data_IF_575368631195
#
_entry.id   IF_575368631195
#
_cell.length_a   1.000
_cell.length_b   1.000
_cell.length_c   1.000
_cell.angle_alpha   90.00
_cell.angle_beta   90.00
_cell.angle_gamma   90.00
#
_symmetry.space_group_name_H-M   'P 1'
#
loop_
_entity.id
_entity.type
_entity.pdbx_description
1 polymer ?
#
# COMPACT_ATOMS: atom_id res chain seq x y z
N UNK A 1 -25.25 10.50 -25.27
CA UNK A 1 -25.20 8.86 -25.38
C UNK A 1 -26.27 8.29 -24.57
N UNK A 2 -26.87 7.60 -24.89
CA UNK A 2 -28.60 7.05 -24.44
C UNK A 2 -27.50 5.88 -23.20
N UNK A 3 -28.58 5.89 -22.42
CA UNK A 3 -28.20 5.35 -21.16
C UNK A 3 -29.88 4.71 -20.73
N UNK A 4 -29.87 3.46 -19.82
CA UNK A 4 -31.08 3.24 -18.98
C UNK A 4 -30.42 2.82 -17.53
N UNK A 5 -31.55 3.14 -16.47
CA UNK A 5 -31.31 3.42 -15.13
C UNK A 5 -31.71 1.96 -14.87
N UNK A 6 -31.08 1.48 -14.21
CA UNK A 6 -30.97 0.03 -14.18
C UNK A 6 -30.78 -0.18 -12.38
N UNK A 7 -31.29 -1.36 -12.16
CA UNK A 7 -30.59 -2.09 -10.45
C UNK A 7 -29.69 -3.26 -10.67
N UNK A 8 -28.80 -2.96 -9.83
CA UNK A 8 -27.81 -3.88 -9.84
C UNK A 8 -28.50 -5.42 -9.97
N UNK A 9 -29.54 -5.92 -9.12
CA UNK A 9 -30.39 -6.94 -9.19
C UNK A 9 -30.45 -7.67 -10.73
N UNK A 10 -30.68 -6.52 -11.64
CA UNK A 10 -31.09 -6.62 -12.91
C UNK A 10 -30.24 -6.92 -13.75
N UNK A 11 -28.64 -7.04 -13.81
CA UNK A 11 -27.82 -7.39 -14.34
C UNK A 11 -26.88 -8.09 -13.77
N UNK A 12 -26.99 -9.05 -12.54
CA UNK A 12 -26.44 -10.37 -12.32
C UNK A 12 -27.57 -11.60 -11.64
N UNK A 13 -27.24 -12.49 -12.00
CA UNK A 13 -28.18 -13.74 -11.68
C UNK A 13 -28.03 -14.25 -10.36
N UNK A 14 -26.84 -13.96 -9.68
CA UNK A 14 -26.81 -14.01 -8.33
C UNK A 14 -26.39 -13.49 -7.73
N UNK A 15 -26.92 -13.09 -6.30
CA UNK A 15 -26.35 -11.93 -5.16
C UNK A 15 -26.66 -12.95 -3.81
N UNK A 16 -25.47 -12.72 -3.31
CA UNK A 16 -25.71 -13.34 -1.88
C UNK A 16 -23.97 -13.03 -0.76
N UNK A 17 -24.09 -13.59 0.03
CA UNK A 17 -22.88 -13.50 0.77
C UNK A 17 -22.16 -15.19 1.65
N UNK A 18 -21.29 -14.72 2.08
CA UNK A 18 -20.35 -15.66 2.52
C UNK A 18 -21.00 -16.34 3.49
N UNK A 19 -20.03 -17.29 4.21
CA UNK A 19 -20.67 -17.95 5.79
C UNK A 19 -20.82 -17.01 7.29
N UNK A 20 -22.06 -17.14 7.42
CA UNK A 20 -22.78 -15.66 9.13
C UNK A 20 -21.75 -16.68 10.06
N UNK A 21 -20.92 -17.80 10.59
CA UNK A 21 -20.42 -18.79 11.54
C UNK A 21 -19.20 -18.70 11.28
N UNK A 22 -18.44 -19.31 12.27
CA UNK A 22 -17.17 -19.31 12.37
C UNK A 22 -16.52 -20.64 11.79
N UNK A 23 -16.03 -21.25 10.41
CA UNK A 23 -15.81 -21.98 10.14
C UNK A 23 -14.32 -23.28 11.23
N UNK A 24 -14.04 -23.94 11.26
CA UNK A 24 -12.91 -24.89 11.32
C UNK A 24 -11.90 -24.66 10.49
N UNK A 25 -11.32 -23.67 11.30
CA UNK A 25 -9.82 -23.24 10.62
C UNK A 25 -8.59 -24.11 10.60
N UNK A 26 -7.75 -24.76 9.70
CA UNK A 26 -6.76 -25.56 9.55
C UNK A 26 -5.60 -24.79 8.64
N UNK A 27 -4.65 -24.12 9.45
CA UNK A 27 -3.26 -23.88 9.03
C UNK A 27 -2.70 -24.47 8.09
N UNK A 28 -3.13 -25.91 7.59
CA UNK A 28 -2.53 -26.28 6.30
C UNK A 28 -3.88 -26.37 5.36
N UNK A 29 -4.89 -26.20 5.32
CA UNK A 29 -5.93 -25.84 4.30
C UNK A 29 -5.32 -25.44 3.05
N UNK A 30 -6.39 -25.79 2.18
CA UNK A 30 -5.67 -25.49 0.96
C UNK A 30 -6.75 -23.92 0.38
N UNK A 31 -7.69 -23.40 1.22
CA UNK A 31 -8.85 -22.71 0.92
C UNK A 31 -8.35 -21.57 1.90
N UNK A 32 -8.56 -20.36 1.60
CA UNK A 32 -8.45 -19.03 2.41
C UNK A 32 -9.88 -18.47 2.63
N UNK A 33 -9.65 -18.24 3.77
CA UNK A 33 -11.22 -17.96 4.99
C UNK A 33 -11.11 -16.04 4.51
N UNK A 34 -12.14 -15.53 3.52
CA UNK A 34 -11.21 -13.82 3.27
C UNK A 34 -12.85 -13.57 3.53
N UNK A 35 -12.57 -12.32 4.22
CA UNK A 35 -13.38 -11.19 4.75
C UNK A 35 -13.63 -10.13 3.76
N UNK A 36 -14.11 -8.99 3.76
CA UNK A 36 -14.04 -7.93 2.93
C UNK A 36 -13.07 -7.22 3.39
N UNK A 37 -11.90 -7.77 4.73
CA UNK A 37 -10.85 -6.90 4.88
C UNK A 37 -9.55 -7.33 3.70
N UNK A 38 -10.46 -8.50 2.97
CA UNK A 38 -9.36 -9.45 1.78
C UNK A 38 -9.74 -8.51 0.67
N UNK A 39 -10.77 -7.34 0.44
CA UNK A 39 -10.80 -7.12 -0.95
C UNK A 39 -10.32 -5.66 -0.87
N UNK A 40 -9.27 -5.23 -1.94
CA UNK A 40 -8.30 -3.88 -1.80
C UNK A 40 -8.33 -4.03 -3.43
N UNK A 41 -9.13 -2.45 -4.11
CA UNK A 41 -8.44 -2.07 -5.10
C UNK A 41 -8.36 -2.94 -6.50
N UNK A 42 -9.47 -3.96 -6.56
CA UNK A 42 -10.04 -4.90 -7.89
C UNK A 42 -9.57 -6.49 -7.13
N UNK A 43 -8.61 -6.60 -6.33
CA UNK A 43 -7.98 -7.95 -5.91
C UNK A 43 -8.35 -8.28 -4.73
N UNK A 44 -8.06 -9.95 -4.52
CA UNK A 44 -8.50 -10.60 -3.73
C UNK A 44 -7.00 -10.40 -2.97
N UNK A 45 -6.96 -9.66 -1.75
CA UNK A 45 -5.33 -9.94 -0.62
C UNK A 45 -5.30 -10.67 0.23
N UNK A 46 -4.39 -11.68 0.26
CA UNK A 46 -3.94 -12.33 1.44
C UNK A 46 -2.91 -12.19 2.33
N UNK A 47 -3.28 -11.65 3.32
CA UNK A 47 -2.44 -11.30 4.57
C UNK A 47 -1.71 -12.82 5.10
N UNK A 48 -0.93 -12.10 5.88
CA UNK A 48 0.11 -13.23 6.85
C UNK A 48 -1.28 -14.11 7.98
N UNK A 49 -2.05 -13.07 8.46
CA UNK A 49 -3.03 -13.53 9.45
C UNK A 49 -4.30 -14.27 8.87
N UNK A 50 -4.46 -13.73 6.98
CA UNK A 50 -5.53 -14.75 6.51
C UNK A 50 -5.45 -16.17 6.84
N UNK A 51 -6.46 -16.37 7.82
CA UNK A 51 -7.22 -18.05 7.84
C UNK A 51 -7.12 -18.83 7.20
N UNK A 52 -7.10 -20.28 7.31
CA UNK A 52 -7.47 -21.19 6.18
C UNK A 52 -8.42 -22.13 6.57
N UNK A 53 -9.18 -22.76 5.57
CA UNK A 53 -10.02 -24.29 6.02
C UNK A 53 -9.63 -24.78 4.88
N UNK A 54 -9.84 -26.08 5.73
CA UNK A 54 -9.52 -27.97 4.70
C UNK A 54 -10.82 -27.62 3.73
N UNK A 55 -10.47 -28.83 2.80
CA UNK A 55 -11.01 -29.20 1.41
C UNK A 55 -12.61 -29.50 1.75
N UNK A 56 -12.69 -30.25 2.79
CA UNK A 56 -14.33 -30.78 3.35
C UNK A 56 -14.60 -29.09 3.55
N UNK A 57 -14.15 -28.38 4.94
CA UNK A 57 -14.69 -27.67 5.09
C UNK A 57 -15.42 -26.30 4.00
N UNK A 58 -14.73 -26.04 3.01
CA UNK A 58 -14.88 -25.30 1.73
C UNK A 58 -15.90 -26.34 1.54
N UNK A 59 -16.09 -27.39 1.03
CA UNK A 59 -17.33 -28.24 0.04
C UNK A 59 -18.89 -28.24 1.38
N UNK A 60 -18.72 -27.80 1.86
CA UNK A 60 -20.16 -27.70 3.00
C UNK A 60 -20.49 -26.55 2.87
N UNK A 61 -19.65 -25.33 2.78
CA UNK A 61 -20.07 -23.97 2.84
C UNK A 61 -19.41 -23.12 1.61
N UNK A 62 -19.10 -23.64 0.18
CA UNK A 62 -18.72 -23.04 -0.94
C UNK A 62 -20.04 -22.03 -1.43
N UNK A 63 -19.85 -21.21 -2.16
CA UNK A 63 -20.40 -20.25 -3.11
C UNK A 63 -20.43 -20.70 -4.25
N UNK A 64 -21.27 -20.30 -5.12
CA UNK A 64 -21.28 -20.32 -6.79
C UNK A 64 -20.44 -19.04 -7.18
N UNK A 65 -19.16 -19.34 -7.00
CA UNK A 65 -18.29 -18.22 -7.86
C UNK A 65 -18.19 -18.69 -9.14
N UNK A 66 -17.72 -17.78 -9.96
CA UNK A 66 -17.14 -18.33 -11.52
C UNK A 66 -16.64 -17.04 -11.77
N UNK A 67 -16.30 -16.75 -13.24
CA UNK A 67 -15.05 -15.93 -13.92
C UNK A 67 -15.73 -14.70 -13.65
N UNK A 68 -17.14 -14.65 -13.54
CA UNK A 68 -18.38 -13.26 -13.71
C UNK A 68 -18.39 -12.76 -12.77
N UNK A 69 -17.90 -13.25 -11.53
CA UNK A 69 -17.47 -12.96 -9.98
C UNK A 69 -17.32 -11.76 -9.75
N UNK A 70 -18.05 -10.93 -9.11
CA UNK A 70 -17.56 -9.36 -8.21
C UNK A 70 -17.64 -9.65 -7.21
N UNK A 71 -16.95 -9.30 -6.05
CA UNK A 71 -16.86 -9.35 -4.39
C UNK A 71 -16.53 -8.01 -3.80
N UNK A 72 -17.44 -7.28 -3.16
CA UNK A 72 -17.65 -6.12 -2.07
C UNK A 72 -17.90 -6.69 -0.65
N UNK A 73 -17.32 -5.84 0.20
CA UNK A 73 -17.34 -5.65 1.37
C UNK A 73 -18.24 -4.56 1.63
N UNK A 74 -19.70 -5.49 2.63
CA UNK A 74 -20.75 -4.60 3.37
C UNK A 74 -20.90 -5.01 4.66
N UNK A 75 -19.66 -5.47 5.23
CA UNK A 75 -19.91 -5.59 6.53
C UNK A 75 -17.86 -5.09 7.65
N UNK A 76 -18.38 -3.79 8.24
CA UNK A 76 -17.20 -3.35 8.96
C UNK A 76 -16.41 -1.99 7.85
N UNK A 77 -15.91 -2.33 7.13
CA UNK A 77 -14.95 -1.23 6.09
C UNK A 77 -15.55 -2.00 4.77
N UNK A 78 -16.99 -0.79 4.16
CA UNK A 78 -17.70 -1.12 3.23
C UNK A 78 -17.36 -0.61 1.85
N UNK A 79 -17.79 -1.15 1.07
CA UNK A 79 -17.46 -0.97 -0.58
C UNK A 79 -15.92 -1.29 -1.00
N UNK A 80 -15.01 -2.19 -0.23
CA UNK A 80 -13.94 -2.50 -1.28
C UNK A 80 -14.51 -3.48 -2.01
N UNK A 81 -13.66 -3.78 -2.98
CA UNK A 81 -13.78 -4.35 -4.35
C UNK A 81 -13.29 -5.35 -4.81
N UNK A 82 -13.42 -6.58 -5.18
CA UNK A 82 -12.11 -7.81 -5.26
C UNK A 82 -12.59 -7.92 -6.91
N UNK A 83 -12.66 -8.39 -8.50
CA UNK A 83 -12.83 -9.74 -8.36
C UNK A 83 -12.20 -10.62 -8.74
N UNK A 84 -12.82 -11.63 -9.05
CA UNK A 84 -12.74 -13.25 -8.53
C UNK A 84 -12.02 -13.38 -9.99
N UNK A 85 -10.70 -14.44 -9.39
CA UNK A 85 -10.21 -14.82 -10.71
C UNK A 85 -9.63 -16.70 -10.14
N UNK A 86 -10.72 -17.29 -9.76
CA UNK A 86 -10.35 -18.57 -9.26
C UNK A 86 -9.66 -18.73 -8.21
N UNK A 87 -9.36 -17.84 -7.55
CA UNK A 87 -8.63 -18.08 -6.21
C UNK A 87 -9.50 -18.63 -5.32
N UNK A 88 -8.39 -19.78 -4.63
CA UNK A 88 -8.80 -20.74 -3.68
C UNK A 88 -9.19 -20.24 -2.52
N UNK A 89 -10.73 -19.55 -2.67
CA UNK A 89 -11.13 -18.89 -1.50
C UNK A 89 -12.57 -19.38 -0.52
N UNK A 90 -12.83 -19.60 0.55
CA UNK A 90 -14.27 -19.55 1.24
C UNK A 90 -14.73 -18.07 1.77
N UNK A 91 -15.81 -17.34 1.60
CA UNK A 91 -16.37 -16.48 1.58
C UNK A 91 -16.91 -16.71 3.26
N UNK A 92 -16.46 -15.24 4.24
CA UNK A 92 -17.08 -15.16 5.15
C UNK A 92 -18.29 -13.60 5.16
N UNK A 93 -19.16 -13.77 6.13
CA UNK A 93 -20.40 -12.76 5.94
C UNK A 93 -20.58 -11.33 5.40
N UNK A 94 -19.24 -11.11 5.47
CA UNK A 94 -18.90 -9.60 5.61
C UNK A 94 -18.21 -9.62 3.65
N UNK A 95 -18.08 -10.51 3.44
CA UNK A 95 -17.70 -10.22 1.31
C UNK A 95 -19.42 -11.16 1.10
N UNK A 96 -20.22 -9.53 0.20
CA UNK A 96 -21.12 -9.78 -0.59
C UNK A 96 -20.22 -10.42 -2.13
N UNK A 97 -21.01 -11.36 -2.48
CA UNK A 97 -20.60 -11.65 -4.08
C UNK A 97 -22.10 -11.79 -5.08
N UNK A 98 -21.75 -11.14 -6.16
CA UNK A 98 -22.38 -11.46 -7.29
C UNK A 98 -21.83 -11.88 -8.92
N UNK A 99 -23.00 -12.42 -9.64
CA UNK A 99 -22.20 -12.83 -10.35
C UNK A 99 -22.77 -12.01 -12.21
N UNK A 100 -22.02 -11.32 -12.65
CA UNK A 100 -22.88 -10.38 -13.67
C UNK A 100 -23.29 -11.25 -14.58
N UNK A 101 -24.15 -10.82 -15.53
CA UNK A 101 -24.94 -11.69 -16.67
C UNK A 101 -24.16 -11.74 -17.81
N UNK A 102 -24.33 -12.40 -18.92
CA UNK A 102 -23.33 -12.70 -19.84
C UNK A 102 -23.64 -11.46 -20.82
N UNK A 103 -24.81 -11.03 -21.33
CA UNK A 103 -25.21 -9.99 -21.93
C UNK A 103 -24.50 -8.41 -21.48
N UNK A 104 -24.03 -8.42 -20.45
CA UNK A 104 -23.21 -7.82 -19.76
C UNK A 104 -21.80 -7.08 -19.29
N UNK A 105 -21.56 -6.51 -19.75
CA UNK A 105 -19.61 -6.17 -19.50
C UNK A 105 -19.72 -6.35 -18.08
N UNK A 106 -18.75 -7.41 -17.27
CA UNK A 106 -18.19 -7.38 -16.25
C UNK A 106 -17.37 -6.24 -15.81
N UNK A 107 -16.84 -5.95 -16.07
CA UNK A 107 -15.54 -5.18 -16.20
C UNK A 107 -16.07 -3.67 -16.23
N UNK A 108 -17.32 -3.13 -16.76
CA UNK A 108 -17.86 -2.24 -16.71
C UNK A 108 -18.73 -1.99 -15.18
N UNK A 109 -19.25 -2.98 -14.52
CA UNK A 109 -20.25 -3.39 -13.55
C UNK A 109 -18.92 -3.19 -12.26
N UNK A 110 -17.64 -3.72 -12.45
CA UNK A 110 -16.51 -3.55 -11.66
C UNK A 110 -16.42 -2.17 -11.33
N UNK A 111 -16.09 -0.69 -12.43
CA UNK A 111 -15.90 -0.04 -12.47
C UNK A 111 -16.88 1.06 -11.63
N UNK A 112 -18.37 0.94 -11.84
CA UNK A 112 -19.13 0.79 -11.44
C UNK A 112 -19.40 0.98 -10.09
N UNK A 113 -19.30 -0.45 -9.48
CA UNK A 113 -19.52 -0.76 -7.98
C UNK A 113 -17.92 -0.14 -7.46
N UNK A 114 -16.92 0.51 -8.24
CA UNK A 114 -15.38 1.12 -7.62
C UNK A 114 -15.80 2.30 -7.66
N UNK A 115 -17.40 3.29 -7.94
CA UNK A 115 -17.01 4.34 -8.21
C UNK A 115 -17.46 5.09 -7.08
N UNK A 116 -17.31 6.50 -6.57
CA UNK A 116 -17.48 7.17 -5.79
C UNK A 116 -18.87 7.30 -5.30
N UNK A 117 -19.73 7.15 -6.52
CA UNK A 117 -21.70 7.78 -6.28
C UNK A 117 -21.93 6.07 -5.74
N UNK A 118 -21.17 4.93 -5.85
CA UNK A 118 -21.71 3.61 -5.17
C UNK A 118 -21.12 3.48 -3.59
N UNK A 119 -19.91 4.34 -3.40
CA UNK A 119 -19.18 4.45 -1.82
C UNK A 119 -20.46 5.12 -0.96
N UNK A 120 -20.48 6.74 -2.12
CA UNK A 120 -21.62 7.08 -1.11
C UNK A 120 -23.05 6.40 -0.90
N UNK A 121 -23.37 5.81 -2.08
CA UNK A 121 -24.35 5.05 -1.77
C UNK A 121 -24.80 4.00 -0.70
N UNK A 122 -23.45 3.16 -0.55
CA UNK A 122 -23.46 2.85 0.90
C UNK A 122 -23.23 3.25 1.72
N UNK A 123 -22.83 4.36 1.95
CA UNK A 123 -22.82 5.00 3.51
C UNK A 123 -24.12 5.75 3.79
N UNK A 124 -24.45 6.21 2.71
CA UNK A 124 -25.79 6.54 3.17
C UNK A 124 -26.94 5.47 3.59
N UNK A 125 -26.96 4.52 3.25
CA UNK A 125 -27.67 2.94 3.14
C UNK A 125 -27.38 2.37 4.46
N UNK A 126 -26.25 2.48 5.18
CA UNK A 126 -25.84 1.47 6.24
C UNK A 126 -26.44 1.74 7.39
N UNK A 127 -26.37 0.31 7.83
CA UNK A 127 -26.83 0.05 9.56
C UNK A 127 -25.82 -0.34 10.44
N UNK A 128 -26.03 -0.40 11.48
CA UNK A 128 -24.63 -0.35 12.79
C UNK A 128 -24.75 0.99 13.16
N UNK A 129 -23.96 1.40 14.30
CA UNK A 129 -23.45 2.38 15.04
C UNK A 129 -22.40 2.09 15.16
N UNK A 130 -21.82 0.29 15.91
CA UNK A 130 -20.52 0.36 16.25
C UNK A 130 -19.58 -0.49 14.39
N UNK A 131 -20.31 -1.06 14.24
CA UNK A 131 -19.89 -2.11 13.06
C UNK A 131 -20.77 -1.61 11.50
N UNK A 132 -20.58 -0.76 10.64
CA UNK A 132 -21.70 -0.66 9.55
C UNK A 132 -21.71 -1.61 9.12
N UNK A 133 -23.09 -2.14 8.05
CA UNK A 133 -23.43 -2.88 7.79
C UNK A 133 -24.36 -2.72 6.76
N UNK A 134 -23.88 -3.05 5.22
CA UNK A 134 -25.43 -3.40 4.80
C UNK A 134 -25.88 -4.45 4.03
N UNK A 135 -27.35 -4.85 3.85
CA UNK A 135 -27.89 -5.67 3.88
C UNK A 135 -27.81 -5.83 2.10
N UNK A 136 -27.98 -7.17 1.71
CA UNK A 136 -28.24 -7.90 0.27
C UNK A 136 -29.38 -7.34 -0.22
N UNK A 137 -30.05 -6.59 0.09
CA UNK A 137 -31.86 -5.95 -0.11
C UNK A 137 -30.93 -4.39 -0.83
N UNK A 138 -30.11 -3.87 -0.22
CA UNK A 138 -29.70 -2.43 -0.22
C UNK A 138 -28.83 -2.67 -1.49
N UNK A 139 -28.12 -3.59 -1.36
CA UNK A 139 -26.98 -4.27 -2.87
C UNK A 139 -27.87 -4.09 -4.08
N UNK A 140 -28.47 -4.77 -3.81
CA UNK A 140 -29.75 -5.46 -5.11
C UNK A 140 -30.42 -4.16 -5.34
N UNK A 141 -31.14 -3.20 -5.00
CA UNK A 141 -31.59 -1.87 -5.13
C UNK A 141 -30.41 -0.84 -5.35
N UNK A 142 -29.10 -0.97 -5.49
CA UNK A 142 -28.45 0.19 -6.04
C UNK A 142 -28.66 0.49 -7.32
N UNK A 143 -28.85 1.31 -7.94
CA UNK A 143 -29.27 2.45 -9.58
C UNK A 143 -28.27 2.76 -9.93
N UNK A 144 -28.14 2.42 -11.10
CA UNK A 144 -27.17 3.34 -11.95
C UNK A 144 -27.67 3.55 -13.46
N UNK A 145 -26.49 4.02 -14.20
CA UNK A 145 -26.74 4.58 -15.16
C UNK A 145 -26.18 2.91 -16.29
N UNK A 146 -26.86 1.86 -17.10
CA UNK A 146 -26.01 1.15 -17.60
C UNK A 146 -25.85 1.29 -19.66
N UNK A 147 -25.23 1.79 -20.12
CA UNK A 147 -25.02 2.33 -21.78
C UNK A 147 -25.21 1.03 -22.33
N UNK A 148 -24.85 1.37 -23.76
CA UNK A 148 -25.29 0.18 -24.62
C UNK A 148 -23.86 -0.68 -24.36
N UNK A 149 -24.11 -1.72 -24.71
CA UNK A 149 -23.21 -2.71 -24.69
C UNK A 149 -21.25 -2.01 -25.57
N UNK A 150 -21.72 -1.70 -26.38
CA UNK A 150 -20.30 -1.23 -27.40
C UNK A 150 -19.80 0.35 -27.01
N UNK A 151 -20.45 0.45 -26.15
CA UNK A 151 -19.73 1.64 -24.88
C UNK A 151 -19.43 1.11 -23.50
N UNK A 152 -20.51 0.02 -22.67
CA UNK A 152 -19.64 -0.52 -21.49
C UNK A 152 -18.70 -0.86 -21.88
N UNK A 153 -18.29 -1.41 -23.11
CA UNK A 153 -16.80 -2.28 -23.41
C UNK A 153 -16.02 -1.22 -23.83
N UNK A 154 -16.02 -0.05 -24.52
CA UNK A 154 -15.48 0.92 -24.78
C UNK A 154 -14.62 1.51 -23.16
N UNK A 155 -15.70 2.22 -22.23
CA UNK A 155 -15.06 2.77 -20.74
C UNK A 155 -14.68 1.47 -19.96
N UNK A 156 -14.64 0.15 -20.41
CA UNK A 156 -13.97 -1.28 -19.62
C UNK A 156 -12.50 -1.02 -20.20
N UNK A 157 -12.68 -1.10 -21.80
CA UNK A 157 -11.48 -0.89 -22.09
C UNK A 157 -10.13 0.40 -21.61
N UNK A 158 -10.67 1.28 -21.65
CA UNK A 158 -9.88 2.31 -21.40
C UNK A 158 -9.56 2.43 -19.81
N UNK A 159 -10.34 2.23 -19.18
CA UNK A 159 -10.03 1.84 -17.55
C UNK A 159 -9.47 0.56 -17.02
N UNK A 160 -9.61 -0.43 -17.78
CA UNK A 160 -8.72 -2.03 -17.58
C UNK A 160 -7.44 -1.69 -18.02
N UNK A 161 -7.22 -0.54 -18.96
CA UNK A 161 -5.72 -0.42 -19.19
C UNK A 161 -4.82 0.78 -18.85
N UNK A 162 -5.63 1.38 -18.10
CA UNK A 162 -5.04 2.09 -16.85
C UNK A 162 -4.42 1.85 -15.74
N UNK A 163 -5.52 0.65 -15.24
CA UNK A 163 -5.29 0.00 -14.52
C UNK A 163 -4.05 -0.78 -14.44
N UNK A 164 -3.55 -1.62 -15.68
CA UNK A 164 -2.70 -2.61 -15.99
C UNK A 164 -1.53 -1.83 -16.05
N UNK A 165 -1.80 -0.59 -16.38
CA UNK A 165 -0.73 0.33 -16.46
C UNK A 165 0.01 1.26 -15.10
N UNK A 166 -1.26 0.86 -14.11
CA UNK A 166 -0.11 1.48 -12.96
C UNK A 166 -0.09 -0.01 -12.36
N UNK A 167 -0.92 -1.17 -12.29
CA UNK A 167 -0.25 -2.80 -12.05
C UNK A 167 1.59 -2.92 -12.54
N UNK A 168 2.09 -2.56 -13.91
CA UNK A 168 3.13 -2.77 -14.55
C UNK A 168 3.76 -1.68 -13.49
N UNK A 169 3.33 -0.48 -13.54
CA UNK A 169 4.47 0.26 -13.33
C UNK A 169 4.94 0.10 -11.61
N UNK A 170 4.19 -0.59 -10.71
CA UNK A 170 4.09 -0.85 -9.75
C UNK A 170 5.08 -2.24 -9.39
N UNK A 171 4.74 -3.14 -10.27
CA UNK A 171 6.02 -4.25 -10.60
C UNK A 171 7.29 -3.78 -10.83
N UNK A 172 7.63 -2.89 -11.85
CA UNK A 172 8.27 -2.20 -12.47
C UNK A 172 9.19 -1.71 -10.88
N UNK A 173 8.57 -0.71 -10.16
CA UNK A 173 9.21 0.09 -8.90
C UNK A 173 9.91 -1.26 -8.06
N UNK A 174 8.71 -2.32 -7.80
CA UNK A 174 9.05 -3.29 -7.13
C UNK A 174 10.35 -3.90 -7.49
N UNK A 175 10.50 -4.63 -8.50
CA UNK A 175 11.63 -5.28 -9.25
C UNK A 175 12.97 -4.46 -8.92
N UNK A 176 12.65 -2.74 -9.14
CA UNK A 176 13.60 -1.73 -8.96
C UNK A 176 14.31 -1.50 -7.88
N UNK A 177 13.76 -1.77 -6.82
CA UNK A 177 13.83 -1.86 -5.30
C UNK A 177 14.36 -2.53 -4.94
N UNK A 178 13.84 -3.90 -5.35
CA UNK A 178 15.44 -5.09 -4.86
C UNK A 178 16.53 -5.37 -5.87
N UNK A 179 16.54 -4.99 -6.62
CA UNK A 179 17.32 -5.13 -7.75
C UNK A 179 19.00 -3.79 -7.17
N UNK A 180 17.74 -2.84 -6.37
CA UNK A 180 18.71 -1.79 -6.18
C UNK A 180 19.28 -2.22 -4.39
N UNK A 181 18.62 -3.31 -3.62
CA UNK A 181 18.80 -3.38 -2.49
C UNK A 181 19.90 -4.69 -3.08
N UNK A 182 19.96 -5.79 -3.58
CA UNK A 182 20.54 -6.84 -4.17
C UNK A 182 22.03 -6.13 -4.44
N UNK A 183 22.01 -5.13 -4.98
CA UNK A 183 23.11 -4.42 -6.04
C UNK A 183 23.94 -3.50 -4.31
N UNK A 184 23.42 -3.19 -3.34
CA UNK A 184 23.67 -2.52 -2.17
C UNK A 184 24.35 -3.38 -1.48
N UNK A 185 23.67 -4.67 -1.22
CA UNK A 185 24.22 -5.68 -0.25
C UNK A 185 25.58 -6.34 -1.04
N UNK A 186 25.75 -6.83 -2.32
CA UNK A 186 26.75 -7.02 -3.08
C UNK A 186 27.42 -6.52 -3.41
N UNK A 187 27.63 -5.04 -3.79
CA UNK A 187 28.65 -3.87 -3.51
C UNK A 187 29.29 -3.26 -2.47
N UNK A 188 28.33 -2.96 -1.07
CA UNK A 188 28.66 -2.70 0.33
C UNK A 188 29.03 -3.15 1.12
N UNK A 189 28.20 -4.63 0.83
CA UNK A 189 28.22 -5.47 2.60
C UNK A 189 29.09 -6.65 2.20
N UNK A 190 29.15 -7.64 0.67
CA UNK A 190 29.62 -8.37 0.33
C UNK A 190 31.13 -7.82 -0.26
N UNK A 191 31.37 -6.60 -0.84
CA UNK A 191 32.27 -6.36 -1.61
C UNK A 191 32.88 -6.55 -3.00
N UNK A 192 31.95 -6.74 -3.42
CA UNK A 192 31.91 -7.51 -5.01
C UNK A 192 31.32 -6.65 -5.67
N UNK A 193 31.92 -5.29 -5.53
CA UNK A 193 31.67 -4.54 -6.51
C UNK A 193 32.49 -4.56 -7.96
N UNK A 194 32.38 -4.33 -8.77
CA UNK A 194 33.25 -4.60 -10.34
C UNK A 194 34.66 -3.73 -9.99
N UNK A 195 35.61 -4.53 -10.33
CA UNK A 195 37.04 -3.95 -10.39
C UNK A 195 37.66 -3.51 -11.84
N UNK A 196 38.01 -3.09 -12.16
CA UNK A 196 38.54 -2.49 -13.60
C UNK A 196 38.62 -3.20 -14.73
N UNK A 197 38.19 -4.65 -14.72
CA UNK A 197 38.18 -5.57 -15.22
C UNK A 197 36.66 -6.02 -15.50
N UNK A 198 35.71 -5.62 -14.59
CA UNK A 198 34.43 -5.57 -14.36
C UNK A 198 34.22 -6.59 -13.29
N UNK A 199 35.22 -7.87 -12.79
CA UNK A 199 35.27 -8.97 -12.27
C UNK A 199 34.66 -8.54 -10.57
N UNK A 200 33.81 -9.92 -9.99
CA UNK A 200 33.87 -8.89 -8.66
C UNK A 200 35.05 -8.63 -7.89
N UNK A 201 34.91 -7.89 -6.95
CA UNK A 201 35.92 -7.30 -6.22
C UNK A 201 36.78 -8.30 -5.32
N UNK A 202 35.99 -8.62 -4.38
CA UNK A 202 36.71 -9.35 -3.26
C UNK A 202 36.59 -11.01 -3.68
N UNK A 203 36.13 -11.70 -4.65
CA UNK A 203 36.18 -12.73 -5.28
C UNK A 203 37.38 -12.90 -6.07
N UNK A 204 37.62 -12.16 -6.91
CA UNK A 204 38.72 -11.96 -8.27
C UNK A 204 40.24 -12.07 -6.92
N UNK A 205 40.25 -11.54 -6.33
CA UNK A 205 41.49 -11.35 -5.29
C UNK A 205 41.53 -9.89 -5.09
N UNK A 206 40.65 -9.20 -4.65
CA UNK A 206 41.07 -7.66 -4.43
C UNK A 206 41.41 -7.26 -3.04
N UNK A 207 42.11 -6.42 -2.56
CA UNK A 207 42.94 -6.36 -1.67
C UNK A 207 42.13 -6.19 -0.62
N UNK A 208 42.31 -6.20 0.79
CA UNK A 208 41.26 -6.29 1.99
C UNK A 208 42.53 -5.61 2.76
N UNK A 209 41.63 -4.53 3.69
CA UNK A 209 42.48 -4.42 4.67
C UNK A 209 41.70 -4.21 5.74
N UNK A 210 42.61 -4.66 7.31
CA UNK A 210 41.81 -4.70 8.41
C UNK A 210 41.45 -3.08 8.91
N UNK A 211 39.47 -3.15 9.58
CA UNK A 211 39.62 -1.86 10.02
C UNK A 211 38.57 -2.45 11.49
N UNK A 212 38.07 -1.17 11.89
CA UNK A 212 37.37 -1.26 13.21
C UNK A 212 36.23 -2.20 13.34
N UNK A 213 35.66 -2.22 11.74
CA UNK A 213 34.59 -2.77 11.50
C UNK A 213 34.46 -3.82 10.76
N UNK A 214 35.89 -4.53 11.17
CA UNK A 214 36.10 -6.13 10.36
C UNK A 214 37.39 -5.67 8.59
N UNK A 215 37.36 -6.45 8.01
CA UNK A 215 37.96 -6.30 6.52
C UNK A 215 37.25 -4.88 5.73
N UNK A 216 37.68 -3.98 4.72
CA UNK A 216 36.99 -3.34 4.18
C UNK A 216 38.10 -3.35 2.94
N UNK A 217 37.48 -3.02 1.47
CA UNK A 217 38.57 -3.10 0.40
C UNK A 217 39.84 -2.10 0.75
N UNK A 218 40.87 -2.14 -0.27
CA UNK A 218 41.66 -1.20 0.15
C UNK A 218 41.35 0.23 -0.38
N UNK A 219 42.12 1.53 0.21
CA UNK A 219 41.57 2.96 -0.30
C UNK A 219 39.97 3.07 0.17
N UNK A 220 39.18 2.02 0.99
CA UNK A 220 38.06 2.41 1.32
C UNK A 220 38.55 2.84 3.09
N UNK A 221 37.32 3.62 3.71
CA UNK A 221 37.74 4.60 4.73
C UNK A 221 36.39 4.67 6.04
N UNK A 222 36.99 4.56 6.83
CA UNK A 222 35.48 4.50 8.14
C UNK A 222 35.13 5.61 8.70
N UNK A 223 33.95 6.00 8.30
CA UNK A 223 33.90 7.42 9.15
C UNK A 223 32.55 7.51 9.70
N UNK A 224 32.07 8.40 10.47
CA UNK A 224 30.65 8.94 11.58
C UNK A 224 29.69 9.19 10.56
N UNK A 225 28.55 8.49 10.52
CA UNK A 225 27.26 8.60 9.81
C UNK A 225 26.54 10.30 10.49
N UNK A 226 27.52 10.85 11.45
CA UNK A 226 27.24 12.98 11.35
C UNK A 226 28.18 13.56 10.64
N UNK A 227 29.07 13.12 10.21
CA UNK A 227 30.20 13.88 9.46
C UNK A 227 29.78 13.91 7.73
N UNK A 228 28.79 13.27 7.66
CA UNK A 228 28.37 12.89 6.18
C UNK A 228 26.53 13.19 6.20
N UNK A 229 25.82 13.70 7.14
CA UNK A 229 24.52 13.61 7.42
C UNK A 229 24.25 15.05 8.36
N UNK A 230 23.42 15.78 7.20
CA UNK A 230 22.89 17.19 8.49
C UNK A 230 21.19 16.78 8.58
N UNK A 231 21.02 16.70 10.11
CA UNK A 231 19.78 16.67 10.72
C UNK A 231 18.50 17.26 10.82
N UNK A 232 17.44 17.26 9.85
CA UNK A 232 16.57 18.26 9.97
C UNK A 232 15.38 17.87 11.20
N UNK A 233 15.35 18.03 12.56
CA UNK A 233 15.07 17.74 13.63
C UNK A 233 14.04 18.56 14.09
N UNK A 234 12.36 18.68 14.39
CA UNK A 234 11.78 19.45 14.39
C UNK A 234 11.08 19.21 16.01
N UNK A 235 11.42 17.85 16.23
CA UNK A 235 10.71 17.50 17.21
C UNK A 235 10.57 18.63 18.68
N UNK A 236 9.91 18.27 19.40
CA UNK A 236 9.66 18.97 20.85
C UNK A 236 8.07 19.81 21.47
N UNK A 237 7.60 19.94 20.47
CA UNK A 237 6.79 20.87 20.05
C UNK A 237 5.75 20.58 19.12
N UNK A 238 4.38 20.48 19.56
CA UNK A 238 3.51 20.32 18.64
C UNK A 238 2.57 21.55 17.84
N UNK A 239 3.11 21.91 16.60
CA UNK A 239 2.48 23.07 15.25
C UNK A 239 1.06 23.29 15.89
N UNK A 240 0.82 24.53 15.66
CA UNK A 240 -0.37 25.02 15.24
C UNK A 240 -1.17 24.26 14.52
N UNK A 241 -2.03 23.41 14.27
CA UNK A 241 -2.50 22.47 13.16
C UNK A 241 -4.46 23.44 12.54
N UNK A 242 -4.41 23.48 11.07
CA UNK A 242 -5.46 23.59 10.91
C UNK A 242 -6.53 22.24 10.58
N UNK A 243 -7.50 23.06 10.54
CA UNK A 243 -8.73 22.21 10.60
C UNK A 243 -9.39 21.59 9.71
N UNK A 244 -8.92 22.95 8.26
CA UNK A 244 -8.93 22.27 7.01
C UNK A 244 -7.63 21.74 6.22
N UNK A 245 -7.71 21.10 5.22
CA UNK A 245 -6.63 20.67 4.13
C UNK A 245 -6.18 21.87 3.64
N UNK A 246 -4.90 22.33 3.89
CA UNK A 246 -4.36 23.45 3.57
C UNK A 246 -2.88 22.46 2.34
N UNK A 247 -1.76 23.23 1.83
CA UNK A 247 -1.11 22.98 0.77
C UNK A 247 0.63 22.16 1.77
N UNK A 248 0.54 22.42 3.07
CA UNK A 248 1.56 22.20 3.99
C UNK A 248 0.85 21.14 5.26
N UNK A 249 1.12 19.96 4.28
CA UNK A 249 0.45 18.92 5.17
C UNK A 249 2.24 18.37 6.38
N UNK A 250 1.75 18.09 7.10
CA UNK A 250 2.66 17.51 8.10
C UNK A 250 3.21 16.05 8.37
N UNK A 251 4.38 15.61 7.42
CA UNK A 251 4.78 14.42 7.46
C UNK A 251 4.88 13.89 8.61
N UNK A 252 3.80 12.77 9.00
CA UNK A 252 4.22 11.90 9.90
C UNK A 252 4.47 10.35 10.10
N UNK A 253 4.36 9.46 11.31
CA UNK A 253 4.80 7.95 11.24
C UNK A 253 3.47 7.34 9.94
N UNK A 254 2.50 8.05 10.15
CA UNK A 254 1.36 7.17 8.73
C UNK A 254 1.69 7.57 7.83
N UNK A 255 2.20 8.75 7.32
CA UNK A 255 2.46 8.71 6.37
C UNK A 255 3.84 8.47 5.56
N UNK A 256 4.56 7.90 6.19
CA UNK A 256 5.56 7.17 6.40
C UNK A 256 5.70 5.55 6.05
N UNK A 257 3.95 5.13 6.44
CA UNK A 257 3.95 3.83 6.82
C UNK A 257 3.99 2.87 5.47
N UNK A 258 3.58 1.77 4.89
CA UNK A 258 3.31 0.96 4.10
C UNK A 258 4.77 0.82 2.86
N UNK A 259 4.31 -0.23 1.66
CA UNK A 259 5.38 -0.11 0.82
C UNK A 259 5.88 1.01 -0.06
N UNK A 260 6.90 0.95 -0.56
CA UNK A 260 7.49 1.71 -1.76
C UNK A 260 8.05 2.97 -0.72
N UNK A 261 9.37 3.75 -1.59
CA UNK A 261 10.08 4.31 -1.13
C UNK A 261 9.82 5.68 -0.83
N UNK A 262 8.51 6.34 -1.12
CA UNK A 262 7.48 7.67 -1.53
C UNK A 262 7.22 7.98 -0.06
N UNK A 263 7.05 9.21 0.47
CA UNK A 263 6.03 9.82 1.25
C UNK A 263 4.33 9.54 0.93
N UNK A 264 3.60 8.83 1.82
CA UNK A 264 1.73 8.52 1.31
C UNK A 264 1.41 9.95 1.65
N UNK A 265 1.06 11.14 0.68
CA UNK A 265 0.62 11.64 1.11
C UNK A 265 -0.88 11.90 1.47
N UNK A 266 -1.71 10.58 0.53
CA UNK A 266 -2.90 10.35 1.32
C UNK A 266 -3.41 10.30 2.40
N UNK A 267 -2.49 9.18 3.06
CA UNK A 267 -2.21 9.36 4.55
C UNK A 267 -2.01 10.35 5.63
N UNK A 268 -2.18 11.72 4.77
CA UNK A 268 -1.68 12.91 5.45
C UNK A 268 -2.96 13.41 6.26
N UNK A 269 -3.15 13.56 7.68
CA UNK A 269 -4.37 14.24 8.58
C UNK A 269 -4.00 15.28 9.17
N UNK A 270 -2.82 15.77 9.38
CA UNK A 270 -2.37 17.08 9.94
C UNK A 270 -1.89 17.99 8.67
N UNK A 271 -2.39 19.24 8.93
CA UNK A 271 -2.11 20.39 8.06
C UNK A 271 -1.59 21.23 9.70
N UNK A 272 -0.68 22.39 8.54
CA UNK A 272 -0.74 23.86 9.39
C UNK A 272 -1.16 25.00 8.28
N UNK A 273 -1.06 26.04 8.55
CA UNK A 273 -0.90 27.57 7.39
C UNK A 273 0.35 27.73 6.66
N UNK A 274 0.59 28.49 6.17
CA UNK A 274 1.98 29.30 5.31
C UNK A 274 2.24 29.82 6.12
N UNK A 275 1.28 30.67 7.95
CA UNK A 275 2.46 31.20 8.14
C UNK A 275 3.12 30.57 9.48
N UNK A 276 2.55 29.49 9.82
CA UNK A 276 2.74 28.30 10.48
C UNK A 276 4.17 27.48 9.88
N UNK A 277 3.94 27.24 8.90
CA UNK A 277 4.96 26.33 7.76
C UNK A 277 6.30 27.32 7.74
N UNK A 278 6.32 28.83 7.61
CA UNK A 278 7.31 29.82 7.10
C UNK A 278 8.09 29.93 8.73
N UNK A 279 7.08 30.00 10.13
CA UNK A 279 8.04 30.79 11.12
C UNK A 279 7.95 29.58 11.91
N UNK A 280 7.40 28.04 12.19
CA UNK A 280 7.49 27.78 13.61
C UNK A 280 8.78 26.50 13.43
N UNK A 281 9.49 26.03 12.38
CA UNK A 281 9.63 24.90 12.11
C UNK A 281 11.69 25.39 12.04
N UNK A 282 12.21 25.49 13.55
CA UNK A 282 13.40 25.80 13.76
C UNK A 282 14.65 25.24 13.11
N UNK A 283 14.50 23.90 12.64
CA UNK A 283 15.06 23.24 11.83
C UNK A 283 14.93 22.99 10.18
N UNK A 284 14.29 24.14 10.22
CA UNK A 284 13.45 24.06 8.25
C UNK A 284 12.64 23.15 7.93
N UNK A 285 12.55 22.76 6.50
CA UNK A 285 12.07 21.57 6.29
C UNK A 285 12.66 20.61 5.59
N UNK A 286 12.14 19.62 5.29
CA UNK A 286 13.03 18.70 4.12
C UNK A 286 13.27 19.07 3.10
N UNK A 287 14.12 18.81 2.67
CA UNK A 287 14.72 19.23 0.84
C UNK A 287 14.74 17.92 -0.01
N UNK A 288 14.15 17.79 -1.14
CA UNK A 288 14.16 16.88 -2.25
C UNK A 288 15.47 16.01 -2.10
N UNK A 289 15.61 14.58 -2.06
CA UNK A 289 16.29 13.66 -1.68
C UNK A 289 16.77 13.41 -0.34
N UNK A 290 15.97 14.40 0.68
CA UNK A 290 16.04 13.59 2.06
C UNK A 290 15.50 12.82 2.81
N UNK A 291 16.23 12.07 3.46
CA UNK A 291 15.81 10.69 4.10
C UNK A 291 15.06 11.09 5.27
N UNK A 292 13.90 10.29 5.51
CA UNK A 292 12.88 11.06 6.34
C UNK A 292 13.02 9.52 7.39
N UNK A 293 12.78 9.16 8.72
CA UNK A 293 12.72 8.24 9.47
C UNK A 293 11.69 8.67 10.25
N UNK A 294 11.13 7.46 10.89
CA UNK A 294 9.99 7.92 12.15
C UNK A 294 11.17 7.35 13.23
N UNK A 295 10.85 8.36 14.34
CA UNK A 295 11.25 7.70 15.64
C UNK A 295 10.41 7.60 17.21
N UNK A 296 9.38 7.88 16.62
CA UNK A 296 8.39 6.97 18.25
C UNK A 296 7.09 6.77 17.05
N UNK A 297 6.45 5.82 17.56
CA UNK A 297 5.45 4.95 17.41
C UNK A 297 5.96 3.69 16.88
N UNK A 298 5.65 4.02 15.37
CA UNK A 298 5.97 2.53 14.71
C UNK A 298 7.57 2.82 14.14
N UNK A 299 8.43 2.51 14.56
CA UNK A 299 9.86 3.28 14.86
C UNK A 299 10.61 2.37 13.67
N UNK A 300 11.21 2.94 12.64
CA UNK A 300 12.14 2.55 11.39
C UNK A 300 10.98 2.70 9.70
N UNK A 301 10.10 3.44 10.34
CA UNK A 301 9.95 4.05 8.82
C UNK A 301 10.46 4.82 7.81
N UNK A 302 10.71 3.85 6.71
CA UNK A 302 12.07 4.97 6.05
C UNK A 302 11.32 5.23 4.64
N UNK A 303 11.51 6.65 4.11
CA UNK A 303 11.54 7.43 2.80
C UNK A 303 11.65 8.59 2.45
N UNK A 304 12.37 8.26 1.19
CA UNK A 304 12.77 9.41 0.23
C UNK A 304 12.10 10.80 0.42
N UNK A 305 12.40 11.85 0.52
CA UNK A 305 11.38 12.84 0.19
C UNK A 305 11.54 13.32 -1.02
N UNK A 306 10.54 13.21 -2.07
CA UNK A 306 10.86 13.38 -3.46
C UNK A 306 10.39 14.54 -3.94
N UNK A 307 9.45 15.65 -3.12
CA UNK A 307 8.33 16.27 -3.38
C UNK A 307 8.77 17.30 -2.43
N UNK A 308 8.20 19.03 -2.59
CA UNK A 308 8.86 20.04 -2.13
C UNK A 308 7.41 20.36 -1.04
N UNK A 309 6.48 19.57 -0.46
CA UNK A 309 5.53 19.37 0.10
C UNK A 309 5.25 19.08 1.16
N UNK A 310 5.03 19.81 2.24
CA UNK A 310 4.83 19.25 3.67
C UNK A 310 6.03 19.55 4.56
N UNK A 311 5.91 19.14 5.31
CA UNK A 311 7.34 19.62 7.05
C UNK A 311 7.08 18.35 7.51
N UNK A 312 8.24 18.14 8.39
CA UNK A 312 8.38 16.86 9.67
C UNK A 312 8.30 17.47 10.96
N UNK A 313 6.97 16.91 12.12
CA UNK A 313 7.24 17.63 13.19
C UNK A 313 7.03 15.65 14.02
N UNK A 314 7.76 15.92 15.38
CA UNK A 314 7.63 15.16 16.29
C UNK A 314 8.43 14.12 16.15
N UNK A 315 7.65 13.34 15.26
CA UNK A 315 7.94 11.64 15.58
C UNK A 315 8.75 11.16 13.97
N UNK A 316 9.22 11.85 13.43
CA UNK A 316 10.33 12.36 12.16
C UNK A 316 10.96 13.17 11.70
N UNK A 317 12.49 12.17 11.64
CA UNK A 317 14.18 13.32 11.71
C UNK A 317 14.14 13.14 10.24
N UNK A 318 14.70 14.34 9.60
CA UNK A 318 15.37 13.97 8.40
C UNK A 318 16.63 13.86 8.20
N UNK A 319 16.94 13.02 7.26
CA UNK A 319 18.55 13.19 7.09
C UNK A 319 19.09 13.61 6.04
N UNK A 320 20.17 14.51 5.61
CA UNK A 320 20.24 15.30 4.75
C UNK A 320 21.62 14.62 3.97
N UNK A 321 21.93 13.94 3.33
CA UNK A 321 22.96 13.34 2.94
C UNK A 321 23.95 14.52 2.45
N UNK A 322 25.30 14.21 2.72
CA UNK A 322 26.04 15.30 1.98
C UNK A 322 26.98 15.01 0.96
N UNK A 323 27.44 15.33 0.26
CA UNK A 323 28.71 14.73 -1.17
C UNK A 323 27.68 13.52 -2.28
N UNK A 324 26.49 14.05 -2.65
CA UNK A 324 25.23 13.13 -3.41
C UNK A 324 25.28 11.92 -2.77
N UNK A 325 25.29 11.38 -1.38
CA UNK A 325 25.59 10.07 -1.12
C UNK A 325 23.89 9.86 -0.61
N UNK A 326 22.77 10.43 -1.13
CA UNK A 326 21.30 10.48 -0.50
C UNK A 326 20.80 9.03 -0.79
N UNK A 327 21.33 8.48 -1.95
CA UNK A 327 20.78 7.27 -2.55
C UNK A 327 21.32 5.40 -1.94
N UNK A 328 22.86 5.96 -1.56
CA UNK A 328 23.57 5.16 -0.71
C UNK A 328 23.22 4.82 0.73
N UNK A 329 22.81 6.35 1.44
CA UNK A 329 22.38 6.31 2.87
C UNK A 329 20.93 5.67 2.93
N UNK A 330 20.25 5.88 2.28
CA UNK A 330 18.34 5.21 2.20
C UNK A 330 19.13 3.62 1.62
N UNK A 331 19.81 3.23 1.27
CA UNK A 331 20.03 1.82 1.03
C UNK A 331 21.00 1.32 2.32
N UNK A 332 21.59 1.96 2.72
CA UNK A 332 22.75 1.65 3.93
C UNK A 332 21.00 1.43 4.92
N UNK A 333 20.73 2.97 4.93
CA UNK A 333 19.22 2.61 6.32
C UNK A 333 18.15 1.75 6.03
N UNK A 334 18.08 0.92 4.97
CA UNK A 334 17.27 -0.16 4.63
C UNK A 334 18.04 -1.25 5.33
N UNK A 335 19.27 -1.43 4.69
CA UNK A 335 19.92 -2.69 5.14
C UNK A 335 19.82 -3.40 6.64
N UNK A 336 20.07 -1.80 7.51
CA UNK A 336 20.17 -2.20 8.99
C UNK A 336 19.09 -1.58 9.46
N UNK A 337 18.01 -1.61 8.97
CA UNK A 337 16.72 -1.69 9.22
C UNK A 337 16.52 -1.87 10.61
N UNK A 338 16.94 -3.18 10.74
CA UNK A 338 16.56 -4.22 12.18
C UNK A 338 17.77 -3.44 13.16
N UNK A 339 18.48 -3.43 12.63
CA UNK A 339 19.75 -2.83 13.85
C UNK A 339 19.11 -1.63 14.48
N UNK A 340 18.81 -0.25 13.76
CA UNK A 340 18.39 1.11 13.66
C UNK A 340 16.72 0.55 15.26
N UNK A 341 15.85 -0.72 14.94
CA UNK A 341 15.24 -0.64 15.71
C UNK A 341 15.63 -1.19 17.29
N UNK A 342 16.39 -2.08 16.97
CA UNK A 342 17.41 -2.05 18.32
C UNK A 342 17.58 -0.95 19.45
N UNK A 343 18.04 0.18 19.11
CA UNK A 343 18.38 1.36 19.84
C UNK A 343 17.11 1.87 20.19
N UNK A 344 15.92 1.01 20.02
CA UNK A 344 14.12 2.02 21.26
C UNK A 344 15.06 1.57 21.99
N UNK A 345 15.03 2.63 23.12
CA UNK A 345 15.16 2.59 24.51
C UNK A 345 13.55 3.60 24.98
N UNK A 346 12.39 2.67 25.21
CA UNK A 346 11.52 3.32 25.20
C UNK A 346 10.02 2.19 25.84
#
# INVERSE_FOLDING_TARGET
MKYEIIKLQDVVDKLGDGLHGTPIYDNNGEYYFINGNNLDDGKIVFKENTKKVSREEYHKYKKDLNDRTILVSINGTLGNVAVYKNEKVMLGKSACYFNVIENVNKDYIKYVIMSPDFKKYLEQHYTGTTIKNVSLKTMRNYTFKLPSENHQLLVSKILSSLDSKIELNNQIISNLEELASTLFKRWFVDFEFPDENGNPYKSSGGKMVDSELGEIPEGWEITELKSIVDVVDNRGKTPPLEKDKTDFPIIDVKTLSGNGRVVNYNKAQKYVSEETYSSWFRSGHPKINDILISTVGSIGEIKMFLTDKGTIAQNVVGLRAKKHLEYHLYQFLLYNKSNLITYNIG
#
